data_IF_651076636976
#
_entry.id   IF_651076636976
#
_cell.length_a   1.000
_cell.length_b   1.000
_cell.length_c   1.000
_cell.angle_alpha   90.00
_cell.angle_beta   90.00
_cell.angle_gamma   90.00
#
_symmetry.space_group_name_H-M   'P 1'
#
loop_
_entity.id
_entity.type
_entity.pdbx_description
1 polymer ?
#
# COMPACT_ATOMS: atom_id res chain seq x y z
N UNK A 1 -13.97 -3.25 -3.71
CA UNK A 1 -12.08 -3.84 -3.86
C UNK A 1 -12.43 -4.83 -2.03
N UNK A 2 -12.07 -5.63 -2.61
CA UNK A 2 -12.12 -6.77 -1.29
C UNK A 2 -10.48 -7.13 -0.85
N UNK A 3 -10.28 -7.12 0.00
CA UNK A 3 -8.96 -7.30 0.80
C UNK A 3 -8.50 -8.79 1.07
N UNK A 4 -7.69 -9.10 0.89
CA UNK A 4 -7.31 -10.48 0.65
C UNK A 4 -5.41 -11.17 1.60
N UNK A 5 -5.45 -12.19 1.51
CA UNK A 5 -4.04 -12.48 1.43
C UNK A 5 -3.29 -12.82 0.26
N UNK A 6 -1.83 -11.66 0.41
CA UNK A 6 -1.68 -12.06 -0.64
C UNK A 6 -0.26 -12.18 -1.32
N UNK A 7 0.53 -12.23 -1.54
CA UNK A 7 2.39 -12.65 -2.60
C UNK A 7 2.81 -12.69 -0.93
N UNK A 8 3.06 -11.30 0.16
CA UNK A 8 3.24 -10.74 0.87
C UNK A 8 3.47 -11.78 2.17
N UNK A 9 1.40 -12.17 2.33
CA UNK A 9 1.41 -13.17 3.45
C UNK A 9 2.02 -14.05 3.15
N UNK A 10 1.91 -14.85 2.30
CA UNK A 10 3.07 -16.16 2.02
C UNK A 10 3.93 -16.52 2.09
N UNK A 11 5.15 -15.00 2.40
CA UNK A 11 6.24 -15.11 3.05
C UNK A 11 6.42 -15.03 4.70
N UNK A 12 5.12 -14.43 5.01
CA UNK A 12 5.51 -14.77 6.54
C UNK A 12 5.30 -16.09 7.26
N UNK A 13 5.88 -15.81 8.42
CA UNK A 13 5.88 -16.76 9.35
C UNK A 13 4.25 -17.13 9.72
N UNK A 14 3.73 -18.51 10.38
CA UNK A 14 2.71 -18.69 11.23
C UNK A 14 2.49 -18.12 12.17
N UNK A 15 2.99 -17.32 13.00
CA UNK A 15 2.56 -16.53 13.89
C UNK A 15 2.31 -15.11 13.04
N UNK A 16 3.20 -14.80 12.02
CA UNK A 16 3.02 -13.55 11.53
C UNK A 16 1.82 -13.43 10.49
N UNK A 17 1.78 -14.60 9.79
CA UNK A 17 0.03 -14.84 9.33
C UNK A 17 -0.78 -14.96 10.10
N UNK A 18 -0.91 -15.35 11.66
CA UNK A 18 -1.75 -15.73 12.27
C UNK A 18 -2.09 -13.88 13.13
N UNK A 19 -0.99 -13.29 12.71
CA UNK A 19 -1.02 -11.34 13.53
C UNK A 19 -2.11 -10.77 12.22
N UNK A 20 -1.71 -10.79 10.99
CA UNK A 20 -2.04 -10.63 8.93
C UNK A 20 -3.84 -10.79 10.06
N UNK A 21 -4.16 -11.75 9.93
CA UNK A 21 -5.30 -12.00 9.64
C UNK A 21 -6.45 -11.15 11.01
N UNK A 22 -5.34 -10.82 11.93
CA UNK A 22 -6.33 -10.24 12.93
C UNK A 22 -6.42 -8.82 12.08
N UNK A 23 -5.45 -8.59 11.86
CA UNK A 23 -5.27 -6.84 11.28
C UNK A 23 -6.32 -7.38 10.22
N UNK A 24 -5.84 -7.70 9.11
CA UNK A 24 -7.28 -8.02 7.88
C UNK A 24 -8.37 -8.08 8.31
N UNK A 25 -9.19 -8.12 9.44
CA UNK A 25 -10.22 -8.20 10.13
C UNK A 25 -10.59 -7.33 10.21
N UNK A 26 -9.75 -6.26 11.15
CA UNK A 26 -9.78 -4.62 11.69
C UNK A 26 -9.47 -4.14 10.31
N UNK A 27 -8.99 -4.17 9.40
CA UNK A 27 -8.87 -2.92 7.83
C UNK A 27 -10.29 -3.04 7.18
N UNK A 28 -10.81 -4.71 7.25
CA UNK A 28 -12.34 -5.02 6.61
C UNK A 28 -13.03 -4.18 7.45
N UNK A 29 -12.99 -4.48 8.69
CA UNK A 29 -14.26 -3.11 9.37
C UNK A 29 -13.79 -1.65 9.27
N UNK A 30 -13.12 -1.35 8.83
CA UNK A 30 -12.46 -0.55 8.79
C UNK A 30 -12.34 0.46 10.36
N UNK A 31 -11.80 -0.24 10.99
CA UNK A 31 -11.37 0.21 12.17
C UNK A 31 -10.43 1.04 12.41
N UNK A 32 -10.51 1.98 13.46
CA UNK A 32 -9.47 3.35 13.81
C UNK A 32 -8.49 2.41 15.19
N UNK A 33 -8.65 1.31 15.73
CA UNK A 33 -7.50 0.79 16.32
C UNK A 33 -7.73 -0.82 16.42
N UNK A 34 -6.72 -1.65 16.78
CA UNK A 34 -7.11 -3.42 16.60
C UNK A 34 -6.11 -3.56 18.34
N UNK A 35 -7.02 -4.79 18.70
CA UNK A 35 -6.05 -5.46 19.78
C UNK A 35 -4.62 -6.33 19.38
N UNK A 36 -3.77 -6.04 20.08
CA UNK A 36 -2.59 -7.00 19.65
C UNK A 36 -2.15 -8.07 20.81
N UNK A 37 -2.89 -8.02 21.81
CA UNK A 37 -2.30 -8.68 22.39
C UNK A 37 -2.63 -10.09 22.61
N UNK A 38 -3.47 -10.18 21.48
CA UNK A 38 -3.87 -11.99 21.42
C UNK A 38 -1.97 -12.22 20.35
N UNK A 39 -1.17 -11.39 20.07
CA UNK A 39 -0.01 -11.50 19.01
C UNK A 39 0.81 -12.08 19.59
N UNK A 40 1.63 -12.85 19.56
CA UNK A 40 2.94 -13.89 19.94
C UNK A 40 4.09 -12.74 20.06
N UNK A 41 5.07 -12.42 21.37
CA UNK A 41 5.61 -11.70 21.90
C UNK A 41 6.41 -11.03 20.65
N UNK A 42 7.13 -12.46 19.80
CA UNK A 42 8.03 -12.75 18.99
C UNK A 42 7.58 -12.10 17.83
N UNK A 43 6.36 -11.54 17.02
CA UNK A 43 6.41 -11.27 16.11
C UNK A 43 6.59 -9.67 15.68
N UNK A 44 7.26 -9.09 14.77
CA UNK A 44 7.52 -8.18 14.17
C UNK A 44 5.94 -7.02 13.71
N UNK A 45 4.91 -6.39 14.53
CA UNK A 45 4.04 -6.39 13.87
C UNK A 45 3.92 -5.09 12.84
N UNK A 46 4.91 -4.04 12.84
CA UNK A 46 5.74 -3.32 11.70
C UNK A 46 5.85 -3.56 10.53
N UNK A 47 6.43 -4.67 10.30
CA UNK A 47 6.89 -5.71 9.56
C UNK A 47 5.43 -6.40 9.01
N UNK A 48 4.56 -7.05 9.58
CA UNK A 48 3.35 -7.51 9.11
C UNK A 48 2.28 -6.96 8.72
N UNK A 49 2.17 -5.51 9.18
CA UNK A 49 0.89 -4.44 9.24
C UNK A 49 1.73 -3.64 7.71
N UNK A 50 2.96 -3.24 7.30
CA UNK A 50 3.87 -3.16 5.70
C UNK A 50 2.98 -4.11 5.31
N UNK A 51 3.12 -5.61 5.31
CA UNK A 51 3.15 -6.21 4.37
C UNK A 51 1.39 -6.73 4.45
N UNK A 52 0.95 -6.33 5.16
CA UNK A 52 -0.62 -6.38 4.63
C UNK A 52 -1.14 -4.98 3.99
N UNK A 53 -0.50 -3.74 4.16
CA UNK A 53 -0.68 -2.87 3.29
C UNK A 53 -0.04 -3.00 1.92
N UNK A 54 0.89 -4.11 1.76
CA UNK A 54 1.72 -4.15 0.54
C UNK A 54 0.84 -4.91 -0.20
N UNK A 55 0.03 -6.08 0.34
CA UNK A 55 -0.84 -6.62 -0.30
C UNK A 55 -2.04 -6.12 -0.36
N UNK A 56 -2.59 -5.38 0.31
CA UNK A 56 -4.25 -4.50 0.23
C UNK A 56 -3.79 -3.51 -0.03
N UNK A 57 -3.77 -2.80 -1.06
CA UNK A 57 -3.06 -1.34 -1.46
C UNK A 57 -4.43 -0.34 -1.08
N UNK A 58 -5.42 -0.94 -1.49
CA UNK A 58 -7.00 -0.07 -1.19
C UNK A 58 -6.89 0.53 0.08
N UNK A 59 -5.90 0.00 1.01
CA UNK A 59 -6.59 0.76 2.12
C UNK A 59 -5.94 1.81 2.11
N UNK A 60 -5.82 3.32 2.30
CA UNK A 60 -6.34 4.54 2.18
C UNK A 60 -6.71 5.65 3.42
N UNK A 61 -7.50 4.74 4.07
CA UNK A 61 -8.35 5.63 5.00
C UNK A 61 -7.41 6.20 6.85
N UNK A 62 -6.10 6.21 6.08
CA UNK A 62 -5.41 6.81 7.57
C UNK A 62 -4.62 6.99 7.43
N UNK A 63 -3.00 7.75 7.62
CA UNK A 63 -1.79 8.21 7.78
C UNK A 63 -1.16 7.27 7.98
N UNK A 64 -0.76 6.43 6.82
CA UNK A 64 0.44 5.09 6.93
C UNK A 64 1.57 6.41 7.48
N UNK A 65 1.88 7.22 7.87
CA UNK A 65 3.31 8.07 8.18
C UNK A 65 3.67 7.86 9.58
N UNK A 66 2.18 7.49 10.48
CA UNK A 66 1.99 7.95 12.20
C UNK A 66 1.13 6.67 12.15
N UNK A 67 1.80 5.53 12.53
CA UNK A 67 1.17 4.27 13.34
C UNK A 67 1.66 4.16 14.69
N UNK A 68 0.82 4.35 15.90
CA UNK A 68 1.15 4.46 17.26
C UNK A 68 0.34 2.97 18.06
N UNK A 69 1.75 2.63 18.68
CA UNK A 69 1.21 1.03 19.74
C UNK A 69 0.79 2.43 20.89
N UNK A 70 -0.39 2.07 21.47
CA UNK A 70 -0.50 2.24 23.05
C UNK A 70 -1.29 1.43 23.69
N UNK A 71 -0.35 1.48 24.77
CA UNK A 71 -0.63 0.46 26.32
C UNK A 71 -1.80 0.77 26.84
N UNK A 72 -2.84 0.02 26.84
CA UNK A 72 -4.22 -0.18 27.48
C UNK A 72 -4.39 -0.59 28.72
N UNK A 73 -5.50 -1.02 29.62
CA UNK A 73 -5.62 -1.78 30.73
C UNK A 73 -5.43 -3.50 30.34
N UNK A 74 -6.83 -3.81 28.77
CA UNK A 74 -6.62 -4.90 28.29
C UNK A 74 -5.37 -5.11 27.44
N UNK A 75 -3.87 -4.89 27.40
CA UNK A 75 -2.75 -5.32 26.70
C UNK A 75 -2.42 -4.02 25.67
N UNK A 76 -1.50 -4.37 24.61
CA UNK A 76 -1.31 -3.64 23.49
C UNK A 76 -2.18 -3.08 22.79
N UNK A 77 -2.40 -2.21 22.38
CA UNK A 77 -3.15 -1.94 21.18
C UNK A 77 -2.78 -0.99 19.91
N UNK A 78 -2.79 -1.16 18.62
CA UNK A 78 -2.13 -0.21 17.35
C UNK A 78 -3.42 0.52 16.94
N UNK A 79 -2.68 2.06 17.19
CA UNK A 79 -3.82 2.94 16.86
C UNK A 79 -3.38 3.60 15.57
N UNK A 80 -4.38 3.54 14.50
CA UNK A 80 -4.03 4.70 13.58
C UNK A 80 -4.44 6.31 13.51
N UNK A 81 -3.50 6.78 13.09
CA UNK A 81 -4.11 8.59 13.43
C UNK A 81 -4.41 8.73 11.46
N UNK A 82 -5.61 9.77 11.48
CA UNK A 82 -5.88 10.54 10.73
C UNK A 82 -6.51 10.16 9.53
N UNK A 83 -7.64 9.10 11.31
CA UNK A 83 -8.85 8.29 10.40
C UNK A 83 -9.96 8.87 10.55
N UNK A 84 -10.75 9.64 9.28
CA UNK A 84 -11.64 10.79 8.79
C UNK A 84 -12.63 9.76 9.25
N UNK A 85 -14.00 9.98 9.61
CA UNK A 85 -14.98 9.51 9.52
C UNK A 85 -15.62 8.92 8.57
N UNK A 86 -16.41 7.84 9.18
CA UNK A 86 -16.89 6.28 8.41
C UNK A 86 -17.45 7.07 7.13
N UNK A 87 -18.49 8.23 6.77
CA UNK A 87 -18.84 8.56 5.73
C UNK A 87 -18.16 9.10 4.87
N UNK A 88 -16.48 9.86 4.86
CA UNK A 88 -15.99 10.13 4.29
C UNK A 88 -14.96 9.00 3.79
N UNK A 89 -14.83 7.58 4.72
CA UNK A 89 -14.13 6.65 4.14
C UNK A 89 -14.63 5.79 3.27
N UNK A 90 -15.97 5.99 3.23
CA UNK A 90 -16.89 5.34 2.04
C UNK A 90 -16.82 6.13 0.90
N UNK A 91 -17.05 7.19 1.05
CA UNK A 91 -16.61 8.23 -0.01
C UNK A 91 -15.58 7.87 -0.78
N UNK A 92 -14.58 8.06 0.47
CA UNK A 92 -13.05 7.69 -0.31
C UNK A 92 -12.43 6.61 -1.27
N UNK A 93 -13.32 5.79 -0.59
CA UNK A 93 -12.96 4.24 -1.43
C UNK A 93 -13.97 4.41 -2.79
N UNK A 94 -15.00 4.76 -2.47
CA UNK A 94 -15.76 4.82 -4.19
C UNK A 94 -14.99 5.73 -4.69
N UNK A 95 -14.65 6.96 -4.78
CA UNK A 95 -13.87 7.53 -5.57
C UNK A 95 -12.49 7.06 -6.01
N UNK A 96 -11.74 6.28 -4.96
CA UNK A 96 -10.22 5.77 -5.56
C UNK A 96 -11.20 4.26 -6.18
N UNK A 97 -11.88 3.59 -6.23
CA UNK A 97 -12.57 2.35 -6.85
C UNK A 97 -12.97 2.89 -8.73
N UNK A 98 -13.89 3.90 -8.54
CA UNK A 98 -14.26 4.32 -9.86
C UNK A 98 -13.22 5.05 -10.92
N UNK A 99 -12.18 5.87 -9.55
CA UNK A 99 -11.01 6.22 -10.89
C UNK A 99 -9.69 5.27 -11.38
N UNK A 100 -9.83 3.94 -10.09
CA UNK A 100 -8.77 2.84 -10.74
C UNK A 100 -9.74 2.02 -11.87
N UNK A 101 -10.93 1.92 -11.88
CA UNK A 101 -11.91 0.96 -13.05
C UNK A 101 -11.47 1.84 -14.17
N UNK A 102 -11.41 3.04 -14.47
CA UNK A 102 -11.58 3.98 -15.31
C UNK A 102 -10.28 3.92 -15.85
N UNK A 103 -9.03 3.62 -15.47
CA UNK A 103 -7.52 3.43 -16.16
C UNK A 103 -7.91 2.13 -16.58
N UNK A 104 -8.19 1.04 -15.24
CA UNK A 104 -8.53 -0.21 -16.09
C UNK A 104 -8.90 -0.74 -17.27
N UNK A 105 -9.78 -0.27 -17.69
CA UNK A 105 -10.94 -0.82 -18.92
C UNK A 105 -10.24 -0.49 -19.67
N UNK A 106 -9.52 0.52 -20.11
CA UNK A 106 -9.07 0.46 -21.66
C UNK A 106 -7.67 -1.08 -21.78
N UNK A 107 -6.87 -0.95 -20.29
CA UNK A 107 -6.00 -1.15 -20.05
C UNK A 107 -6.16 -3.02 -20.38
N UNK A 108 -7.37 -3.55 -19.67
CA UNK A 108 -7.88 -4.65 -20.06
C UNK A 108 -8.27 -5.50 -21.18
N UNK A 109 -8.48 -4.42 -21.70
CA UNK A 109 -8.46 -5.11 -23.12
C UNK A 109 -7.88 -5.19 -24.22
N UNK A 110 -6.26 -5.16 -23.94
CA UNK A 110 -5.23 -5.43 -24.40
C UNK A 110 -5.01 -7.10 -23.92
N UNK A 111 -5.56 -8.14 -24.59
CA UNK A 111 -5.98 -9.61 -24.65
C UNK A 111 -4.48 -10.13 -24.48
N UNK A 112 -3.76 -9.86 -25.38
CA UNK A 112 -2.69 -10.64 -26.40
C UNK A 112 -1.56 -10.56 -25.25
N UNK A 113 -0.94 -9.99 -24.67
CA UNK A 113 0.32 -9.99 -23.76
C UNK A 113 0.16 -9.30 -22.17
N UNK A 114 -0.25 -10.20 -21.60
CA UNK A 114 0.37 -9.42 -20.10
C UNK A 114 1.80 -8.41 -19.45
N UNK A 115 2.69 -8.90 -20.28
CA UNK A 115 3.58 -7.43 -20.50
C UNK A 115 3.26 -5.99 -20.85
N UNK A 116 2.55 -6.04 -21.92
CA UNK A 116 1.91 -5.02 -22.70
C UNK A 116 0.88 -4.26 -21.62
N UNK A 117 0.11 -5.03 -20.95
CA UNK A 117 -0.53 -4.52 -19.40
C UNK A 117 0.04 -3.99 -18.69
N UNK A 118 1.07 -4.23 -18.12
CA UNK A 118 1.87 -3.51 -17.20
C UNK A 118 3.04 -2.65 -17.57
N UNK A 119 3.43 -2.58 -18.96
CA UNK A 119 4.20 -1.45 -19.48
C UNK A 119 3.19 -0.59 -19.70
N UNK A 120 1.49 -0.42 -19.94
CA UNK A 120 0.75 0.53 -20.59
C UNK A 120 0.18 0.89 -18.67
N UNK A 121 0.19 0.23 -17.94
CA UNK A 121 0.12 0.69 -16.32
C UNK A 121 1.28 1.89 -16.00
N UNK A 122 2.69 1.00 -16.51
CA UNK A 122 3.62 2.05 -16.19
C UNK A 122 4.12 3.31 -16.73
N UNK A 123 3.59 3.37 -18.46
CA UNK A 123 3.19 4.37 -18.91
C UNK A 123 2.34 5.30 -18.31
N UNK A 124 0.99 4.84 -17.67
CA UNK A 124 -0.02 5.56 -17.26
C UNK A 124 0.25 6.41 -15.72
N UNK A 125 0.91 5.75 -15.43
CA UNK A 125 2.00 6.01 -13.66
C UNK A 125 2.98 7.54 -13.97
N UNK A 126 3.43 7.40 -14.88
CA UNK A 126 4.58 8.08 -15.66
C UNK A 126 3.98 9.40 -15.95
N UNK A 127 2.66 9.30 -16.87
CA UNK A 127 2.51 10.36 -17.46
C UNK A 127 1.17 11.05 -16.56
N UNK A 128 0.73 10.47 -15.71
CA UNK A 128 -0.42 11.12 -14.88
C UNK A 128 0.10 11.60 -13.17
N UNK A 129 1.12 11.24 -12.96
CA UNK A 129 1.52 11.19 -11.29
C UNK A 129 2.92 11.98 -10.82
N UNK A 130 2.45 13.03 -10.70
CA UNK A 130 4.07 13.86 -10.28
C UNK A 130 4.90 13.02 -8.97
N UNK A 131 6.14 13.13 -8.67
CA UNK A 131 7.25 12.75 -7.84
C UNK A 131 6.89 13.67 -6.40
N UNK A 132 6.18 13.57 -5.45
CA UNK A 132 6.46 14.54 -4.70
C UNK A 132 7.55 14.98 -3.69
N UNK A 133 8.40 15.44 -4.43
CA UNK A 133 9.70 15.96 -3.29
C UNK A 133 9.49 16.50 -2.21
N UNK A 134 9.00 17.23 -2.13
CA UNK A 134 8.60 18.39 -0.62
C UNK A 134 7.96 17.46 0.16
N UNK A 135 7.05 16.68 -0.09
CA UNK A 135 6.74 15.54 0.97
C UNK A 135 7.65 14.16 1.58
N UNK A 136 8.38 13.80 0.31
CA UNK A 136 9.74 12.92 0.67
C UNK A 136 10.89 14.08 1.67
N UNK A 137 11.05 15.33 1.56
CA UNK A 137 11.85 16.05 2.34
C UNK A 137 10.93 16.31 3.42
N UNK A 138 9.86 16.71 3.47
CA UNK A 138 9.31 17.09 5.18
C UNK A 138 8.93 15.51 5.81
N UNK A 139 8.80 14.23 5.15
CA UNK A 139 8.24 13.12 5.66
C UNK A 139 9.40 12.80 6.69
N UNK A 140 10.51 12.76 5.73
CA UNK A 140 12.21 12.52 6.47
C UNK A 140 12.55 13.28 7.41
N UNK A 141 11.91 14.38 8.18
CA UNK A 141 11.87 15.00 9.06
C UNK A 141 11.06 14.65 10.39
N UNK A 142 10.24 13.68 9.74
CA UNK A 142 9.12 13.31 10.55
C UNK A 142 8.17 14.29 10.40
N UNK A 143 7.69 15.55 9.60
CA UNK A 143 6.83 16.24 9.44
C UNK A 143 6.12 16.32 8.29
N UNK A 144 5.61 15.15 8.06
CA UNK A 144 4.58 14.54 6.69
C UNK A 144 3.45 15.46 6.82
N UNK A 145 3.11 15.93 5.68
CA UNK A 145 1.92 17.77 5.55
C UNK A 145 0.99 16.75 4.63
N UNK A 146 1.78 15.92 3.83
CA UNK A 146 0.38 15.41 2.74
C UNK A 146 0.63 13.97 2.78
N UNK A 147 0.13 13.45 3.85
CA UNK A 147 0.09 11.81 3.80
C UNK A 147 -0.82 10.92 2.85
N UNK A 148 -1.48 11.05 2.38
CA UNK A 148 -2.08 10.81 0.96
C UNK A 148 -1.01 10.72 -0.28
N UNK A 149 0.43 10.92 -0.48
CA UNK A 149 0.87 10.97 -1.08
C UNK A 149 1.67 9.40 -0.39
N UNK A 150 1.54 9.42 0.56
CA UNK A 150 1.99 7.77 0.60
C UNK A 150 1.22 6.42 0.39
N UNK A 151 0.23 6.96 -0.43
CA UNK A 151 -1.06 5.88 -0.54
C UNK A 151 -1.67 5.96 -2.28
N UNK A 152 -2.45 5.00 -2.42
CA UNK A 152 -3.05 4.95 -3.60
C UNK A 152 -3.96 5.93 -3.95
N UNK A 153 -4.75 6.59 -3.12
CA UNK A 153 -5.44 8.14 -3.42
C UNK A 153 -4.45 9.17 -3.73
N UNK A 154 -3.24 9.39 -3.52
CA UNK A 154 -2.30 10.32 -3.65
C UNK A 154 -2.52 10.16 -4.61
N UNK A 155 -1.55 9.35 -5.44
CA UNK A 155 -1.08 8.76 -6.86
C UNK A 155 -2.11 8.85 -7.79
N UNK A 156 -3.47 8.35 -7.76
CA UNK A 156 -5.03 8.16 -8.31
C UNK A 156 -5.32 9.20 -8.40
N UNK A 157 -5.46 9.79 -7.35
CA UNK A 157 -6.84 11.09 -7.36
C UNK A 157 -5.89 12.87 -7.17
N UNK A 158 -5.16 12.56 -6.47
CA UNK A 158 -4.49 14.36 -6.40
C UNK A 158 -3.13 14.23 -7.50
N UNK A 159 -2.73 12.76 -8.30
CA UNK A 159 -1.80 12.97 -9.27
C UNK A 159 -0.58 13.54 -8.46
N UNK A 160 -0.12 12.69 -7.41
CA UNK A 160 0.77 13.75 -6.67
C UNK A 160 1.35 12.55 -5.62
N UNK A 161 2.65 12.27 -5.75
CA UNK A 161 3.05 10.74 -4.63
C UNK A 161 4.99 10.79 -4.37
N UNK A 162 4.72 10.14 -3.52
CA UNK A 162 5.98 9.32 -3.49
C UNK A 162 6.16 7.96 -3.69
N UNK A 163 7.26 7.52 -3.30
CA UNK A 163 7.90 5.48 -3.58
C UNK A 163 6.88 5.37 -3.17
N UNK A 164 6.22 5.13 -2.15
CA UNK A 164 5.01 3.92 -1.02
C UNK A 164 3.61 4.26 -2.27
N UNK A 165 3.49 5.55 -2.06
CA UNK A 165 2.10 5.77 -3.16
C UNK A 165 2.47 5.26 -4.94
N UNK A 166 3.34 5.86 -5.20
CA UNK A 166 3.44 5.14 -6.75
C UNK A 166 3.16 3.53 -6.27
N UNK A 167 3.72 2.95 -5.66
CA UNK A 167 3.85 1.52 -5.45
C UNK A 167 2.39 0.57 -5.17
N UNK A 168 2.10 1.97 -4.49
CA UNK A 168 0.49 1.65 -3.91
C UNK A 168 -0.83 1.39 -5.02
N UNK A 169 -0.18 2.68 -5.88
CA UNK A 169 -1.09 2.88 -7.20
C UNK A 169 -0.87 2.20 -8.11
N UNK A 170 -0.25 1.16 -8.62
CA UNK A 170 0.82 0.07 -9.31
C UNK A 170 0.29 -1.09 -8.81
N UNK A 171 0.35 -1.61 -7.92
CA UNK A 171 -0.32 -2.57 -7.36
C UNK A 171 -2.20 -2.62 -7.20
N UNK A 172 -2.18 -1.80 -6.57
CA UNK A 172 -3.79 -1.76 -6.65
C UNK A 172 -4.23 -1.64 -8.46
N UNK A 173 -3.89 -1.09 -9.35
CA UNK A 173 -4.17 -1.21 -11.00
C UNK A 173 -4.24 -2.80 -11.52
N UNK A 174 -2.64 -3.22 -11.10
CA UNK A 174 -2.16 -4.38 -11.57
C UNK A 174 -2.92 -5.46 -10.93
N UNK A 175 -3.70 -5.54 -9.96
CA UNK A 175 -4.17 -6.64 -8.94
C UNK A 175 -5.33 -6.50 -9.41
N UNK A 176 -6.42 -5.28 -10.24
CA UNK A 176 -7.48 -5.09 -10.60
C UNK A 176 -7.40 -5.55 -12.29
N UNK A 177 -6.09 -5.89 -13.11
CA UNK A 177 -6.27 -6.31 -13.78
C UNK A 177 -5.92 -8.08 -13.75
N UNK A 178 -5.84 -8.59 -12.47
CA UNK A 178 -5.55 -9.99 -13.02
C UNK A 178 -4.41 -10.22 -11.83
N UNK A 179 -3.00 -9.91 -11.97
CA UNK A 179 -1.79 -10.06 -11.20
C UNK A 179 -2.05 -10.18 -10.02
N UNK A 180 -1.27 -11.30 -9.63
CA UNK A 180 -0.67 -11.43 -8.16
C UNK A 180 0.80 -10.20 -7.84
N UNK A 181 0.35 -9.17 -7.35
CA UNK A 181 1.11 -8.07 -7.31
C UNK A 181 1.13 -7.55 -5.43
N UNK A 182 2.34 -6.94 -4.85
CA UNK A 182 2.45 -7.04 -3.64
C UNK A 182 3.28 -5.40 -3.80
N UNK A 183 3.42 -4.36 -2.33
CA UNK A 183 4.60 -4.09 -2.38
C UNK A 183 5.87 -4.71 -1.73
N UNK A 184 7.32 -4.04 -2.25
CA UNK A 184 8.60 -4.53 -1.21
C UNK A 184 8.83 -3.23 -0.57
N UNK A 185 9.53 -3.19 0.36
CA UNK A 185 10.06 -2.03 1.38
C UNK A 185 11.64 -2.86 1.47
N UNK A 186 12.50 -1.61 1.18
CA UNK A 186 13.86 -1.93 1.36
C UNK A 186 14.85 -0.46 1.10
N UNK A 187 16.08 -0.44 0.55
CA UNK A 187 16.81 0.52 0.79
C UNK A 187 17.16 0.86 -1.08
N UNK A 188 17.79 1.92 -1.41
CA UNK A 188 17.87 2.65 -2.77
C UNK A 188 19.43 3.40 -2.37
N UNK A 189 20.36 2.47 -3.07
CA UNK A 189 22.15 2.74 -3.06
C UNK A 189 22.20 4.00 -4.30
N UNK A 190 20.96 4.24 -4.72
CA UNK A 190 21.20 5.68 -6.46
C UNK A 190 20.98 6.65 -5.85
N UNK A 191 21.06 7.22 -4.71
CA UNK A 191 20.88 8.60 -3.88
C UNK A 191 22.11 9.18 -3.69
N UNK A 192 22.72 10.33 -4.51
CA UNK A 192 23.49 11.20 -3.61
C UNK A 192 23.53 11.21 -2.03
N UNK A 193 22.49 11.00 -1.53
CA UNK A 193 22.31 11.50 0.00
C UNK A 193 22.84 9.91 0.56
N UNK A 194 23.04 8.89 -0.11
CA UNK A 194 23.40 7.27 0.71
C UNK A 194 22.46 6.61 0.47
N UNK A 195 21.96 5.53 1.32
CA UNK A 195 21.05 4.54 1.21
C UNK A 195 19.71 5.12 1.83
N UNK A 196 18.62 5.29 1.23
CA UNK A 196 17.39 5.72 1.57
C UNK A 196 16.06 4.82 1.48
N UNK A 197 15.30 4.77 2.75
CA UNK A 197 14.33 3.99 2.37
C UNK A 197 13.42 4.49 1.10
N UNK A 198 13.15 3.02 0.45
CA UNK A 198 12.59 2.93 -0.88
C UNK A 198 11.21 1.84 -1.10
N UNK A 199 10.21 1.73 -1.38
CA UNK A 199 9.07 1.03 -2.18
C UNK A 199 9.05 0.71 -3.56
N UNK A 200 9.00 -0.03 -4.06
CA UNK A 200 9.05 -0.78 -5.61
C UNK A 200 7.69 -1.93 -5.22
N UNK A 201 7.59 -2.50 -6.46
CA UNK A 201 6.48 -3.61 -6.82
C UNK A 201 6.90 -5.02 -6.88
N UNK A 202 6.20 -5.95 -6.10
CA UNK A 202 6.87 -7.52 -7.14
C UNK A 202 5.40 -7.80 -7.51
N UNK A 203 5.58 -8.15 -8.69
CA UNK A 203 4.79 -8.72 -9.64
C UNK A 203 4.56 -9.91 -10.11
N UNK A 204 4.06 -10.76 -10.18
CA UNK A 204 3.85 -12.31 -10.65
C UNK A 204 3.15 -12.32 -11.70
N UNK A 205 3.94 -12.41 -13.11
CA UNK A 205 3.79 -12.86 -14.54
C UNK A 205 4.07 -14.35 -14.88
N UNK A 206 3.08 -14.86 -15.10
CA UNK A 206 3.15 -16.61 -15.14
C UNK A 206 4.12 -17.32 -13.85
N UNK A 207 4.85 -17.80 -13.92
CA UNK A 207 4.97 -18.26 -12.89
C UNK A 207 6.77 -17.65 -12.37
N UNK A 208 6.95 -16.69 -12.54
CA UNK A 208 8.51 -15.68 -12.18
C UNK A 208 7.45 -14.54 -11.48
N UNK A 209 8.07 -14.30 -10.84
CA UNK A 209 7.91 -12.66 -9.39
C UNK A 209 9.19 -11.97 -10.50
N UNK A 210 8.88 -10.73 -10.64
CA UNK A 210 9.27 -9.45 -11.19
C UNK A 210 9.19 -8.35 -10.08
N UNK A 211 11.06 -7.93 -10.33
CA UNK A 211 10.68 -6.10 -9.14
C UNK A 211 10.57 -5.25 -10.47
N UNK A 212 9.35 -4.22 -9.80
CA UNK A 212 9.05 -3.22 -11.13
C UNK A 212 9.23 -2.43 -10.21
N UNK A 213 10.11 -1.37 -10.42
CA UNK A 213 10.22 0.06 -9.78
C UNK A 213 9.69 0.91 -10.85
N UNK A 214 8.25 2.01 -10.17
CA UNK A 214 7.28 2.96 -10.91
C UNK A 214 7.65 4.12 -10.21
N UNK A 215 8.57 4.51 -9.81
CA UNK A 215 8.98 5.80 -9.26
C UNK A 215 9.82 6.64 -9.76
#
# INVERSE_FOLDING_TARGET
>A
MNLREGLGFRRLSPPEQQAYRIMLQAFSSMATSFDSSQIGRGVDLMKVVQVLLGDNPSIVYFNKTQIRTVGSMFGKQIQLTGVPLKVQITKLNADLEAKAKTIVAPIASIKSNEYSQLIKLYEYMQNNIKYDRQELLDSSKGRSKNPNSHNAYGALINGLAVCDGFSSAFSLLAQMLGFECTLAIGHSTHSSAGSVEHAWNIVKVGNKCYHMDVT
#
